data_IF_909934325389
#
_entry.id   IF_909934325389
#
_cell.length_a   1.000
_cell.length_b   1.000
_cell.length_c   1.000
_cell.angle_alpha   90.00
_cell.angle_beta   90.00
_cell.angle_gamma   90.00
#
_symmetry.space_group_name_H-M   'P 1'
#
loop_
_entity.id
_entity.type
_entity.pdbx_description
1 polymer ?
#
# COMPACT_ATOMS: atom_id res chain seq x y z
N UNK A 1 7.89 -15.17 -23.54
CA UNK A 1 9.14 -15.45 -22.10
C UNK A 1 8.76 -14.10 -21.28
N UNK A 2 9.10 -14.94 -20.10
CA UNK A 2 8.87 -13.59 -19.10
C UNK A 2 9.59 -12.46 -18.96
N UNK A 3 9.05 -11.27 -18.65
CA UNK A 3 9.44 -10.06 -19.24
C UNK A 3 9.66 -9.71 -17.32
N UNK A 4 10.80 -8.56 -17.24
CA UNK A 4 11.39 -8.02 -16.03
C UNK A 4 10.33 -6.78 -16.25
N UNK A 5 10.18 -6.52 -14.56
CA UNK A 5 9.91 -5.27 -14.31
C UNK A 5 10.88 -4.41 -13.48
N UNK A 6 10.65 -3.34 -13.06
CA UNK A 6 11.02 -2.45 -12.55
C UNK A 6 10.59 -1.38 -11.45
N UNK A 7 10.77 -1.34 -10.22
CA UNK A 7 10.06 -0.49 -9.33
C UNK A 7 10.91 0.43 -9.13
N UNK A 8 10.00 1.66 -8.60
CA UNK A 8 10.58 3.03 -8.30
C UNK A 8 9.97 3.63 -7.29
N UNK A 9 10.80 3.35 -6.01
CA UNK A 9 10.44 3.94 -5.02
C UNK A 9 10.86 4.82 -4.10
N UNK A 10 10.38 6.01 -3.62
CA UNK A 10 10.74 6.90 -2.56
C UNK A 10 9.83 7.35 -1.52
N UNK A 11 10.47 7.03 -0.05
CA UNK A 11 9.85 7.57 1.10
C UNK A 11 9.80 8.68 1.41
N UNK A 12 8.66 9.24 2.48
CA UNK A 12 8.13 10.35 2.52
C UNK A 12 8.87 10.97 3.41
N UNK A 13 9.99 10.14 4.40
CA UNK A 13 10.60 11.02 5.30
C UNK A 13 12.64 10.05 4.65
N UNK A 14 12.10 9.10 3.45
CA UNK A 14 13.79 8.23 3.25
C UNK A 14 14.07 8.83 1.99
N UNK A 15 15.02 9.21 1.34
CA UNK A 15 15.20 9.61 -0.06
C UNK A 15 15.09 8.40 -0.95
N UNK A 16 14.99 8.29 -2.12
CA UNK A 16 14.72 7.31 -3.01
C UNK A 16 15.55 5.93 -2.84
N UNK A 17 14.70 5.07 -2.65
CA UNK A 17 15.64 3.87 -2.26
C UNK A 17 16.08 3.03 -3.97
N UNK A 18 17.08 2.71 -3.82
CA UNK A 18 17.88 2.47 -5.37
C UNK A 18 17.80 1.07 -4.94
N UNK A 19 17.63 0.15 -6.27
CA UNK A 19 17.89 -1.05 -6.74
C UNK A 19 19.64 -1.55 -7.24
N UNK A 20 19.32 -2.25 -7.87
CA UNK A 20 20.43 -2.68 -8.75
C UNK A 20 20.72 -2.74 -9.94
N UNK A 21 19.54 -1.97 -10.58
CA UNK A 21 19.27 -2.50 -12.27
C UNK A 21 20.34 -1.42 -12.59
N UNK A 22 20.89 -2.10 -13.78
CA UNK A 22 22.10 -1.28 -14.92
C UNK A 22 21.77 -1.40 -16.26
N UNK A 23 20.83 -1.63 -16.53
CA UNK A 23 20.26 -1.13 -17.85
C UNK A 23 19.91 0.35 -18.32
N UNK A 24 20.28 0.54 -19.20
CA UNK A 24 20.25 1.87 -19.52
C UNK A 24 18.61 2.86 -19.64
N UNK A 25 18.37 3.76 -18.88
CA UNK A 25 17.03 4.07 -18.44
C UNK A 25 16.30 3.68 -17.32
N UNK A 26 16.78 2.45 -16.72
CA UNK A 26 16.50 2.18 -15.44
C UNK A 26 17.48 2.02 -14.27
N UNK A 27 18.45 2.63 -14.73
CA UNK A 27 19.60 2.57 -13.69
C UNK A 27 19.14 2.83 -12.16
N UNK A 28 19.84 1.97 -11.21
CA UNK A 28 19.32 2.01 -9.90
C UNK A 28 17.80 2.09 -9.74
N UNK A 29 16.84 1.39 -10.50
CA UNK A 29 15.69 1.19 -10.26
C UNK A 29 15.82 -0.57 -9.51
N UNK A 30 14.87 -1.22 -8.72
CA UNK A 30 14.90 -2.67 -8.25
C UNK A 30 13.86 -3.13 -9.21
N UNK A 31 14.98 -4.00 -9.47
CA UNK A 31 14.42 -5.70 -10.88
C UNK A 31 13.33 -5.98 -9.70
N UNK A 32 11.79 -6.70 -10.25
CA UNK A 32 11.03 -7.29 -10.21
C UNK A 32 11.16 -8.17 -10.86
N UNK A 33 10.88 -9.31 -10.00
CA UNK A 33 11.05 -11.11 -10.83
C UNK A 33 9.40 -11.47 -11.00
N UNK A 34 8.61 -11.19 -9.97
CA UNK A 34 7.29 -11.28 -10.23
C UNK A 34 6.69 -10.39 -9.61
N UNK A 35 4.70 -10.34 -9.63
CA UNK A 35 4.54 -9.30 -8.96
C UNK A 35 2.92 -9.85 -8.72
N UNK A 36 2.23 -10.24 -7.98
CA UNK A 36 0.70 -10.25 -8.01
C UNK A 36 -0.47 -9.38 -7.48
N UNK A 37 -1.71 -9.19 -8.06
CA UNK A 37 -2.71 -8.09 -7.56
C UNK A 37 -3.98 -8.87 -7.98
N UNK A 38 -4.95 -8.42 -6.80
CA UNK A 38 -5.91 -9.05 -7.02
C UNK A 38 -7.44 -7.87 -6.93
N UNK A 39 -7.79 -7.74 -8.14
CA UNK A 39 -9.80 -6.72 -7.29
C UNK A 39 -10.11 -7.54 -7.65
N UNK A 40 -11.38 -8.56 -6.42
CA UNK A 40 -12.18 -9.21 -6.50
C UNK A 40 -13.51 -8.09 -6.34
N UNK A 41 -14.89 -8.47 -7.04
CA UNK A 41 -16.04 -8.35 -6.88
C UNK A 41 -17.02 -9.19 -5.65
N UNK A 42 -17.27 -8.79 -4.87
CA UNK A 42 -17.77 -9.78 -3.80
C UNK A 42 -19.08 -9.86 -4.39
N UNK A 43 -19.80 -11.13 -4.64
CA UNK A 43 -20.79 -11.80 -4.59
C UNK A 43 -21.51 -11.95 -3.62
N UNK A 44 -22.60 -10.99 -3.15
CA UNK A 44 -23.24 -11.09 -1.88
C UNK A 44 -23.68 -12.62 -1.85
N UNK A 45 -23.14 -13.54 -1.07
CA UNK A 45 -23.94 -14.83 -0.93
C UNK A 45 -25.97 -14.92 -1.15
N UNK A 46 -25.69 -16.02 -2.38
CA UNK A 46 -27.15 -16.16 -2.43
C UNK A 46 -28.30 -16.06 -1.21
N UNK A 47 -28.84 -15.03 -0.86
CA UNK A 47 -30.40 -15.49 -0.36
C UNK A 47 -31.66 -14.16 -0.13
N UNK A 48 -30.70 -13.37 -0.97
CA UNK A 48 -31.11 -11.80 -1.70
C UNK A 48 -31.38 -12.06 -3.37
N UNK A 49 -32.56 -12.36 -3.95
CA UNK A 49 -32.82 -11.99 -5.22
C UNK A 49 -32.38 -10.74 -5.29
N UNK A 50 -31.62 -10.03 -5.75
CA UNK A 50 -31.10 -8.96 -6.33
C UNK A 50 -31.43 -8.83 -7.66
N UNK A 51 -32.51 -8.38 -7.71
CA UNK A 51 -33.83 -7.70 -9.03
C UNK A 51 -32.89 -6.82 -9.68
N UNK A 52 -32.31 -7.34 -10.96
CA UNK A 52 -31.45 -6.13 -11.55
C UNK A 52 -32.12 -5.10 -11.89
N UNK A 53 -32.09 -3.78 -11.47
CA UNK A 53 -32.91 -2.57 -12.03
C UNK A 53 -33.49 -1.76 -10.78
N UNK A 54 -33.74 -2.00 -9.65
CA UNK A 54 -34.07 -1.28 -8.30
C UNK A 54 -33.28 -0.34 -7.93
N UNK A 55 -33.81 1.09 -8.22
CA UNK A 55 -32.89 2.16 -7.40
C UNK A 55 -32.75 2.00 -6.12
N UNK A 56 -32.00 1.99 -5.98
CA UNK A 56 -31.41 1.85 -4.13
C UNK A 56 -30.63 0.29 -4.10
N UNK A 57 -30.29 -0.89 -4.86
CA UNK A 57 -29.15 -2.14 -4.79
C UNK A 57 -27.87 -1.48 -4.31
N UNK A 58 -27.31 -1.74 -3.64
CA UNK A 58 -25.76 -1.25 -3.35
C UNK A 58 -24.97 -2.07 -4.78
N UNK A 59 -24.31 -1.36 -5.29
CA UNK A 59 -23.33 -2.02 -6.10
C UNK A 59 -22.46 -3.03 -5.25
N UNK A 60 -22.10 -3.93 -5.67
CA UNK A 60 -21.15 -5.25 -5.41
C UNK A 60 -19.99 -4.00 -4.72
N UNK A 61 -19.48 -3.99 -4.00
CA UNK A 61 -18.26 -3.02 -3.53
C UNK A 61 -17.22 -3.79 -4.46
N UNK A 62 -15.94 -3.40 -4.55
CA UNK A 62 -14.76 -4.12 -5.40
C UNK A 62 -13.97 -4.21 -4.21
N UNK A 63 -13.65 -5.48 -3.64
CA UNK A 63 -12.11 -5.48 -2.66
C UNK A 63 -11.02 -5.80 -3.66
N UNK A 64 -10.35 -4.36 -3.05
CA UNK A 64 -8.50 -4.71 -3.49
C UNK A 64 -8.08 -5.32 -2.50
N UNK A 65 -7.17 -6.36 -2.99
CA UNK A 65 -6.16 -7.14 -2.27
C UNK A 65 -4.82 -6.23 -2.21
N UNK A 66 -3.81 -6.04 -1.18
CA UNK A 66 -2.62 -5.73 -1.23
C UNK A 66 -1.72 -6.11 -3.11
N UNK A 67 -0.83 -5.55 -2.85
CA UNK A 67 -0.40 -5.95 -4.25
C UNK A 67 1.14 -6.66 -3.51
N UNK A 68 1.99 -7.57 -4.12
CA UNK A 68 2.76 -8.55 -3.55
C UNK A 68 4.03 -8.76 -4.88
N UNK A 69 5.03 -7.90 -4.15
CA UNK A 69 6.12 -7.97 -5.08
C UNK A 69 7.21 -8.69 -4.69
N UNK A 70 7.88 -9.98 -6.12
CA UNK A 70 9.15 -10.52 -5.57
C UNK A 70 10.02 -9.68 -6.18
N UNK A 71 11.05 -9.82 -5.61
CA UNK A 71 12.33 -9.84 -5.91
C UNK A 71 13.66 -9.90 -5.43
N UNK A 72 14.85 -10.40 -6.28
CA UNK A 72 15.85 -10.48 -5.42
C UNK A 72 16.62 -9.73 -4.84
N UNK A 73 17.20 -10.74 -3.42
CA UNK A 73 18.09 -9.43 -2.73
C UNK A 73 18.50 -8.70 -3.55
N UNK A 74 18.87 -7.07 -2.86
CA UNK A 74 19.79 -5.92 -3.36
C UNK A 74 20.17 -4.84 -2.41
N UNK A 75 20.54 -3.89 -2.92
CA UNK A 75 20.69 -2.94 -2.26
C UNK A 75 19.18 -2.18 -1.84
N UNK A 76 18.37 -2.35 -1.94
CA UNK A 76 17.34 -2.30 -1.53
C UNK A 76 16.54 -2.56 -0.28
N UNK A 77 17.18 -4.22 -0.31
CA UNK A 77 16.51 -4.51 0.60
C UNK A 77 16.63 -4.19 2.14
N UNK A 78 17.71 -3.86 2.85
CA UNK A 78 17.53 -3.43 4.36
C UNK A 78 16.94 -1.78 4.31
N UNK A 79 16.70 -1.09 3.17
CA UNK A 79 15.86 0.19 3.23
C UNK A 79 14.42 -0.03 3.20
N UNK A 80 14.32 -1.29 2.67
CA UNK A 80 12.66 -1.70 2.64
C UNK A 80 12.58 -2.11 4.26
N UNK A 81 13.03 -3.31 4.87
CA UNK A 81 13.44 -3.27 5.97
C UNK A 81 13.16 -2.39 7.04
N UNK A 82 13.91 -1.25 6.71
CA UNK A 82 14.09 0.35 7.57
C UNK A 82 12.75 0.63 7.72
N UNK A 83 12.31 0.63 6.35
CA UNK A 83 10.84 1.47 5.98
C UNK A 83 9.46 1.00 6.31
N UNK A 84 10.11 -0.05 6.56
CA UNK A 84 8.86 -1.32 6.92
C UNK A 84 8.58 -0.70 8.87
N UNK A 85 9.91 -1.37 9.24
CA UNK A 85 10.12 -0.76 10.66
C UNK A 85 10.07 0.18 11.23
N UNK A 86 10.05 1.45 10.62
CA UNK A 86 9.52 2.77 10.81
C UNK A 86 8.46 3.30 10.34
N UNK A 87 7.43 1.67 9.46
CA UNK A 87 5.90 2.19 8.94
C UNK A 87 5.77 3.57 8.16
N UNK A 88 7.16 3.59 7.34
CA UNK A 88 7.15 4.45 6.30
C UNK A 88 6.47 4.44 5.36
N UNK A 89 5.29 5.72 4.72
CA UNK A 89 4.92 5.80 3.62
C UNK A 89 5.50 6.16 2.58
N UNK A 90 4.99 5.79 0.94
CA UNK A 90 6.22 6.12 0.12
C UNK A 90 5.24 7.21 -0.61
N UNK A 91 5.82 8.28 -0.96
CA UNK A 91 5.33 9.40 -1.78
C UNK A 91 5.70 9.20 -3.59
N UNK A 92 6.72 8.19 -3.78
CA UNK A 92 6.39 7.86 -5.13
C UNK A 92 6.45 6.15 -5.05
N UNK A 93 5.34 5.62 -5.47
CA UNK A 93 5.41 3.81 -5.97
C UNK A 93 5.34 3.92 -7.02
N UNK A 94 5.92 3.03 -8.12
CA UNK A 94 5.88 3.09 -9.88
C UNK A 94 6.46 1.69 -9.83
N UNK A 95 5.65 1.24 -10.71
CA UNK A 95 6.09 -0.20 -11.19
C UNK A 95 5.41 -0.46 -12.84
N UNK A 96 6.83 -0.33 -13.79
CA UNK A 96 7.30 -0.38 -14.75
C UNK A 96 7.34 -1.48 -15.61
N UNK A 97 6.73 -2.37 -16.17
CA UNK A 97 6.56 -3.46 -17.22
C UNK A 97 7.29 -3.15 -18.51
N UNK A 98 8.26 -3.81 -18.81
CA UNK A 98 9.10 -3.15 -20.08
C UNK A 98 9.09 -4.91 -21.18
N UNK A 99 8.74 -4.17 -22.29
CA UNK A 99 8.85 -5.49 -23.24
C UNK A 99 9.67 -5.09 -24.13
N UNK A 100 9.86 -6.39 -25.09
CA UNK A 100 10.49 -5.95 -26.79
C UNK A 100 9.82 -6.51 -27.15
N UNK A 101 9.03 -5.16 -28.27
CA UNK A 101 8.15 -5.42 -29.07
C UNK A 101 8.52 -6.33 -30.41
N UNK A 102 7.24 -6.82 -30.44
CA UNK A 102 7.82 -7.77 -32.03
C UNK A 102 8.30 -6.91 -32.99
N UNK A 103 9.51 -7.59 -33.66
CA UNK A 103 10.51 -6.91 -34.63
C UNK A 103 9.39 -6.43 -35.91
N UNK A 104 8.90 -5.38 -35.95
CA UNK A 104 8.41 -4.82 -36.73
C UNK A 104 9.19 -4.01 -37.52
N UNK A 105 10.21 -4.59 -38.59
CA UNK A 105 11.05 -3.79 -39.65
C UNK A 105 11.35 -2.34 -39.63
N UNK A 106 12.28 -2.37 -38.66
CA UNK A 106 12.94 -1.18 -39.07
C UNK A 106 14.53 -1.79 -38.80
N UNK A 107 15.57 -1.09 -39.22
CA UNK A 107 17.22 -1.04 -39.32
C UNK A 107 17.89 -0.60 -37.95
N UNK A 108 17.20 -0.41 -37.05
CA UNK A 108 17.45 -0.21 -35.24
C UNK A 108 17.32 -1.44 -34.71
N UNK A 109 17.91 -1.81 -33.81
CA UNK A 109 17.93 -3.03 -33.16
C UNK A 109 16.54 -2.97 -32.31
N UNK A 110 16.13 -3.58 -31.84
CA UNK A 110 15.17 -4.38 -31.25
C UNK A 110 15.14 -3.37 -29.76
N UNK A 111 14.27 -2.52 -29.63
CA UNK A 111 14.87 -1.45 -27.99
C UNK A 111 13.44 -1.78 -27.21
N UNK A 112 14.04 -2.46 -25.81
CA UNK A 112 13.13 -2.58 -25.29
C UNK A 112 11.93 -1.21 -24.61
N UNK A 113 10.91 -1.24 -24.63
CA UNK A 113 10.08 -0.35 -24.01
C UNK A 113 9.10 -0.50 -22.57
N UNK A 114 8.74 0.65 -22.09
CA UNK A 114 7.57 0.84 -20.99
C UNK A 114 6.84 0.40 -21.88
N UNK A 115 5.66 -0.53 -21.61
CA UNK A 115 4.17 -0.71 -21.94
C UNK A 115 3.38 -0.78 -21.14
N UNK A 116 3.76 -1.11 -19.62
CA UNK A 116 2.58 -0.89 -18.80
C UNK A 116 2.92 -0.08 -17.25
N UNK A 117 2.28 0.40 -16.38
CA UNK A 117 3.21 1.59 -15.41
C UNK A 117 1.51 1.28 -14.74
N UNK A 118 2.07 0.57 -13.11
CA UNK A 118 1.05 0.52 -12.15
C UNK A 118 1.47 1.57 -11.05
N UNK A 119 0.88 2.58 -10.48
CA UNK A 119 1.20 3.34 -9.86
C UNK A 119 0.47 3.53 -8.42
N UNK A 120 1.12 3.48 -7.03
CA UNK A 120 0.21 3.56 -5.83
C UNK A 120 0.09 5.02 -4.98
N UNK A 121 -0.64 5.44 -4.45
CA UNK A 121 -0.51 6.69 -3.96
C UNK A 121 -1.44 5.95 -2.48
N UNK A 122 -0.33 6.53 -1.00
CA UNK A 122 -0.11 6.12 0.41
C UNK A 122 -0.31 5.04 0.57
N UNK A 123 1.33 4.31 -0.88
CA UNK A 123 1.77 3.25 -0.42
C UNK A 123 2.54 2.79 0.64
N UNK A 124 2.32 1.76 1.64
CA UNK A 124 2.89 1.20 2.90
C UNK A 124 3.12 -0.28 2.49
N UNK A 125 4.92 -0.38 3.19
CA UNK A 125 4.82 -2.39 3.25
C UNK A 125 3.63 -2.35 4.66
N UNK A 126 3.06 -3.70 4.11
CA UNK A 126 2.28 -4.64 5.13
C UNK A 126 2.65 -5.49 5.69
N UNK A 127 3.80 -6.51 4.97
CA UNK A 127 4.33 -7.46 5.39
C UNK A 127 5.58 -7.28 4.10
N UNK A 128 6.56 -8.07 4.49
CA UNK A 128 8.69 -8.63 4.31
C UNK A 128 9.05 -9.45 4.71
N UNK A 129 8.51 -10.70 3.35
CA UNK A 129 9.11 -11.92 3.79
C UNK A 129 10.26 -12.33 2.86
N UNK A 130 11.59 -12.90 3.53
CA UNK A 130 12.90 -13.43 3.11
C UNK A 130 12.44 -14.94 2.96
N UNK A 131 13.48 -15.05 1.83
CA UNK A 131 12.97 -16.29 1.48
C UNK A 131 14.45 -16.77 0.92
N UNK A 132 15.14 -17.86 1.62
CA UNK A 132 16.44 -18.47 0.77
C UNK A 132 15.97 -19.82 0.46
N UNK A 133 15.65 -20.20 -0.84
CA UNK A 133 15.62 -21.67 -0.98
C UNK A 133 16.50 -22.95 -0.26
N UNK A 134 16.40 -23.91 -0.40
CA UNK A 134 17.27 -24.95 -0.20
C UNK A 134 17.90 -25.31 -1.01
N UNK A 135 19.13 -24.35 -0.68
CA UNK A 135 20.03 -25.15 -1.79
C UNK A 135 20.88 -26.65 -2.07
N UNK A 136 20.07 -27.90 -0.79
CA UNK A 136 20.58 -28.69 -1.17
C UNK A 136 19.40 -29.55 -2.06
N UNK A 137 18.30 -28.97 -2.66
CA UNK A 137 17.40 -29.47 -3.93
C UNK A 137 18.38 -29.08 -5.06
N UNK A 138 17.99 -29.92 -5.92
CA UNK A 138 18.43 -30.14 -7.23
C UNK A 138 17.59 -28.57 -8.17
N UNK A 139 15.81 -28.65 -8.21
CA UNK A 139 15.16 -28.27 -8.00
C UNK A 139 15.63 -26.63 -7.84
N UNK A 140 16.08 -26.09 -6.64
CA UNK A 140 16.59 -24.95 -6.42
C UNK A 140 17.86 -24.22 -7.00
N UNK A 141 18.26 -25.24 -7.78
CA UNK A 141 19.76 -24.67 -8.23
C UNK A 141 20.02 -23.83 -9.23
N UNK A 142 18.77 -22.78 -9.71
CA UNK A 142 18.61 -21.70 -10.45
C UNK A 142 17.91 -20.74 -9.93
N UNK A 143 17.34 -20.93 -8.72
CA UNK A 143 16.44 -20.12 -7.51
C UNK A 143 17.42 -19.15 -6.62
N UNK A 144 17.70 -18.04 -6.91
CA UNK A 144 18.60 -16.87 -5.88
C UNK A 144 17.51 -17.05 -4.51
N UNK A 145 18.32 -16.00 -3.92
CA UNK A 145 17.33 -15.53 -2.22
C UNK A 145 16.59 -14.72 -3.41
N UNK A 146 15.65 -14.78 -2.48
CA UNK A 146 14.42 -13.61 -2.92
C UNK A 146 13.68 -13.18 -1.44
N UNK A 147 12.83 -11.65 -1.52
CA UNK A 147 12.27 -11.27 -1.08
C UNK A 147 10.69 -11.15 -1.54
N UNK A 148 9.24 -11.07 -0.73
CA UNK A 148 8.23 -10.74 -0.99
C UNK A 148 7.60 -9.57 -0.23
N UNK A 149 7.49 -8.55 -0.90
CA UNK A 149 6.99 -7.20 -0.47
C UNK A 149 5.55 -7.16 -0.65
N UNK A 150 4.70 -7.28 0.54
CA UNK A 150 3.84 -6.17 0.34
C UNK A 150 2.98 -5.38 0.51
N UNK A 151 2.49 -4.47 -0.60
CA UNK A 151 1.89 -2.75 -0.16
C UNK A 151 0.62 -2.84 -0.42
N UNK A 152 0.25 -2.17 1.07
CA UNK A 152 -1.46 -1.11 1.11
C UNK A 152 -0.98 -0.44 -0.18
N UNK A 153 -1.93 0.44 0.27
CA UNK A 153 -2.31 2.23 -0.43
C UNK A 153 -3.63 2.14 -0.81
N UNK A 154 -4.04 3.58 -0.86
CA UNK A 154 -4.99 4.24 -0.96
C UNK A 154 -5.64 4.26 -2.11
N UNK A 155 -4.64 4.67 -3.16
CA UNK A 155 -5.66 4.77 -4.61
C UNK A 155 -4.39 4.08 -5.45
N UNK A 156 -4.76 3.39 -6.16
CA UNK A 156 -4.22 2.52 -8.04
C UNK A 156 -4.31 3.30 -8.74
N UNK A 157 -3.41 2.99 -9.97
CA UNK A 157 -3.40 4.05 -11.25
C UNK A 157 -2.61 2.92 -12.01
N UNK A 158 -3.53 2.36 -13.11
CA UNK A 158 -3.02 1.64 -14.42
C UNK A 158 -3.22 2.32 -15.40
N UNK A 159 -1.94 2.20 -16.30
CA UNK A 159 -1.56 2.84 -17.38
C UNK A 159 -1.13 2.24 -18.46
N UNK A 160 -1.48 1.56 -19.73
CA UNK A 160 -1.08 1.48 -20.51
C UNK A 160 -0.63 2.45 -21.72
N UNK A 161 0.97 2.26 -22.25
CA UNK A 161 1.54 3.24 -22.38
C UNK A 161 1.61 2.32 -23.96
N UNK A 162 1.06 1.07 -24.41
CA UNK A 162 1.94 0.30 -25.91
C UNK A 162 1.19 1.07 -26.81
N UNK A 163 2.24 1.51 -28.17
CA UNK A 163 1.99 1.69 -29.66
C UNK A 163 1.10 0.67 -30.06
N UNK A 164 0.01 1.03 -30.53
CA UNK A 164 -1.14 0.48 -31.84
C UNK A 164 -2.98 0.34 -31.09
N UNK A 165 -2.68 1.19 -29.52
CA UNK A 165 -4.13 1.21 -29.24
C UNK A 165 -4.53 2.71 -29.31
N UNK A 166 -6.25 3.26 -29.13
CA UNK A 166 -6.65 4.18 -28.93
C UNK A 166 -6.35 5.76 -28.38
N UNK A 167 -4.59 5.54 -28.04
CA UNK A 167 -3.91 6.22 -27.04
C UNK A 167 -3.88 5.78 -25.70
N UNK A 168 -2.88 6.45 -25.12
CA UNK A 168 -2.74 5.96 -23.48
C UNK A 168 -4.32 5.68 -22.47
N UNK A 169 -4.15 4.25 -22.17
CA UNK A 169 -5.71 4.38 -21.33
C UNK A 169 -5.24 4.66 -20.05
N UNK A 170 -5.94 5.52 -18.79
CA UNK A 170 -5.52 5.31 -18.13
C UNK A 170 -6.60 4.79 -17.13
N UNK A 171 -6.82 4.14 -16.17
CA UNK A 171 -7.57 3.98 -15.43
C UNK A 171 -7.31 3.86 -13.84
N UNK A 172 -7.87 5.00 -12.81
CA UNK A 172 -7.75 5.24 -11.49
C UNK A 172 -8.91 4.46 -10.55
N UNK A 173 -8.74 3.87 -9.35
CA UNK A 173 -9.03 3.81 -8.34
C UNK A 173 -9.17 4.34 -6.95
N UNK A 174 -10.16 5.26 -6.75
CA UNK A 174 -10.00 5.95 -5.27
C UNK A 174 -10.25 5.23 -4.54
N UNK A 175 -9.89 5.66 -3.33
CA UNK A 175 -10.53 5.06 -1.82
C UNK A 175 -10.72 3.62 -1.65
N UNK A 176 -9.59 2.99 -2.14
CA UNK A 176 -8.91 1.38 -1.69
C UNK A 176 -9.31 1.21 -0.12
N UNK A 177 -10.54 0.09 -0.12
CA UNK A 177 -10.85 -0.14 1.48
C UNK A 177 -10.37 -1.34 1.67
N UNK A 178 -9.09 -1.20 2.53
CA UNK A 178 -8.86 -2.69 3.25
C UNK A 178 -9.10 -3.10 4.47
N UNK A 179 -10.12 -1.93 4.79
CA UNK A 179 -10.80 -2.73 6.00
C UNK A 179 -11.13 -3.86 6.83
N UNK A 180 -11.62 -4.50 5.49
CA UNK A 180 -11.91 -6.16 5.82
C UNK A 180 -10.80 -7.31 5.83
N UNK A 181 -9.86 -6.72 5.67
CA UNK A 181 -8.87 -7.45 6.04
C UNK A 181 -7.87 -7.34 7.43
N UNK A 182 -8.88 -6.60 8.01
CA UNK A 182 -8.34 -6.35 9.25
C UNK A 182 -8.65 -7.31 10.60
N UNK A 183 -8.11 -8.28 11.19
CA UNK A 183 -8.81 -9.43 12.24
C UNK A 183 -10.44 -8.23 12.87
N UNK A 184 -11.31 -8.90 13.53
CA UNK A 184 -12.66 -8.64 13.76
C UNK A 184 -12.46 -8.25 15.36
N UNK A 185 -11.20 -8.05 15.78
CA UNK A 185 -10.78 -7.57 17.32
C UNK A 185 -10.42 -6.76 17.15
N UNK A 186 -9.31 -6.04 16.09
CA UNK A 186 -9.07 -4.68 15.45
C UNK A 186 -10.18 -3.95 16.07
N UNK A 187 -11.21 -3.94 15.34
CA UNK A 187 -12.66 -2.93 15.63
C UNK A 187 -12.85 -2.87 16.80
N UNK A 188 -12.90 -3.63 17.36
CA UNK A 188 -13.14 -4.26 18.70
C UNK A 188 -12.68 -3.28 19.93
N UNK A 189 -11.33 -3.26 19.63
CA UNK A 189 -10.09 -2.59 20.33
C UNK A 189 -10.08 -1.25 20.11
N UNK A 190 -10.39 -0.76 18.80
CA UNK A 190 -10.38 0.55 18.37
C UNK A 190 -11.82 1.56 19.05
N UNK A 191 -12.46 0.22 19.01
CA UNK A 191 -14.06 1.16 19.70
C UNK A 191 -13.57 1.06 21.63
N UNK A 192 -13.20 -0.04 21.75
CA UNK A 192 -12.84 0.18 23.71
C UNK A 192 -11.58 0.82 23.74
N UNK A 193 -10.58 1.44 23.26
CA UNK A 193 -9.84 2.55 22.73
C UNK A 193 -10.35 3.74 23.18
N UNK A 194 -11.36 4.03 22.00
CA UNK A 194 -12.03 5.57 21.63
C UNK A 194 -12.90 5.82 22.98
N UNK A 195 -13.77 4.08 23.34
CA UNK A 195 -14.75 4.65 24.66
C UNK A 195 -13.86 5.03 25.75
N UNK A 196 -12.67 4.18 25.84
CA UNK A 196 -11.61 4.58 27.58
C UNK A 196 -11.39 6.14 27.15
N UNK A 197 -10.54 6.52 26.13
CA UNK A 197 -10.23 7.79 26.03
C UNK A 197 -11.57 8.86 26.23
N UNK A 198 -12.93 8.52 25.80
CA UNK A 198 -14.00 9.27 26.22
C UNK A 198 -14.11 9.42 27.49
N UNK A 199 -14.07 8.55 28.33
CA UNK A 199 -13.70 8.19 29.89
C UNK A 199 -13.67 9.33 30.35
N UNK A 200 -11.93 8.87 30.19
CA UNK A 200 -10.82 9.96 30.49
C UNK A 200 -10.72 11.58 30.60
N UNK A 201 -11.83 11.61 29.05
CA UNK A 201 -11.76 12.88 28.93
C UNK A 201 -12.80 13.91 29.85
N UNK A 202 -14.39 12.63 30.03
CA UNK A 202 -15.46 13.32 31.40
C UNK A 202 -14.57 13.29 32.48
N UNK A 203 -13.69 12.32 32.94
CA UNK A 203 -13.30 12.17 34.07
C UNK A 203 -12.41 13.48 34.69
N UNK A 204 -11.60 13.86 33.68
CA UNK A 204 -10.76 15.02 33.61
C UNK A 204 -11.39 16.44 33.70
N UNK A 205 -12.62 16.66 32.69
CA UNK A 205 -13.31 17.24 32.59
C UNK A 205 -13.89 17.57 34.52
N UNK A 206 -14.50 16.72 35.09
CA UNK A 206 -15.18 16.74 35.90
C UNK A 206 -14.39 17.06 37.05
N UNK A 207 -13.33 16.35 37.19
CA UNK A 207 -12.28 16.69 37.99
C UNK A 207 -11.62 18.18 38.34
N UNK A 208 -11.74 18.92 36.64
CA UNK A 208 -11.11 20.46 36.60
C UNK A 208 -12.33 21.58 37.04
N UNK A 209 -13.57 21.11 37.09
CA UNK A 209 -14.58 21.27 37.25
C UNK A 209 -14.93 21.79 38.82
N UNK A 210 -14.47 20.74 39.53
CA UNK A 210 -14.62 20.38 41.13
C UNK A 210 -13.53 21.05 41.54
N UNK A 211 -12.17 21.10 41.02
CA UNK A 211 -10.84 21.86 41.82
C UNK A 211 -11.45 23.31 41.28
N UNK A 212 -11.73 24.19 40.10
CA UNK A 212 -12.38 25.42 40.05
C UNK A 212 -13.61 25.55 41.12
N UNK A 213 -14.54 24.71 41.53
CA UNK A 213 -15.53 25.36 42.13
C UNK A 213 -14.99 25.12 43.57
N UNK A 214 -13.65 24.29 44.00
CA UNK A 214 -13.11 24.52 45.37
C UNK A 214 -12.32 25.59 45.44
N UNK A 215 -11.51 26.45 44.37
CA UNK A 215 -10.77 27.60 44.52
C UNK A 215 -11.77 28.29 44.62
N UNK A 216 -12.93 29.16 44.24
CA UNK A 216 -14.40 29.98 44.52
C UNK A 216 -14.89 29.68 45.69
N UNK A 217 -14.67 28.81 46.04
CA UNK A 217 -15.43 28.48 47.76
C UNK A 217 -14.00 29.04 48.86
N UNK A 218 -12.71 29.08 48.13
CA UNK A 218 -11.38 29.19 49.09
C UNK A 218 -11.02 30.56 49.34
N UNK A 219 -11.37 31.07 47.85
CA UNK A 219 -11.03 32.67 47.55
C UNK A 219 -12.66 33.78 47.67
N UNK A 220 -13.46 32.97 48.33
CA UNK A 220 -14.56 33.84 49.18
C UNK A 220 -14.78 34.73 50.26
N UNK A 221 -13.20 34.54 51.00
CA UNK A 221 -13.34 34.66 52.69
C UNK A 221 -12.72 35.58 53.31
N UNK A 222 -12.04 36.28 52.14
CA UNK A 222 -10.90 37.35 52.62
C UNK A 222 -11.63 39.13 51.72
N UNK A 223 -12.78 39.62 52.59
CA UNK A 223 -13.29 41.07 52.45
C UNK A 223 -14.50 41.82 52.94
N UNK A 224 -14.14 41.66 54.55
CA UNK A 224 -14.96 42.37 55.28
C UNK A 224 -14.12 41.81 56.80
N UNK A 225 -13.52 43.33 56.72
CA UNK A 225 -12.98 43.74 58.02
C UNK A 225 -11.57 44.75 58.03
N UNK A 226 -12.03 46.35 57.49
CA UNK A 226 -11.97 47.26 58.04
C UNK A 226 -12.07 48.72 57.52
#
# INVERSE_FOLDING_TARGET
MAQEAFLVLAGEKSAEIKGTALQKTRENQITVVAFEHKVAAERIAAGGLLEKGKPGTPSPKRRHHSIVVTKEFDHASPLLHKAHTANEGFKTWELHCWHTPPAGGGPRGVREENHYTIRLSGARIASLRTVMPNARKQENFSVPEYEEVEFTYDQIAWNWLGKGGPGNSIYTDEEVDFSEDKPSWVDTLEARMKAKMADIGKSAATAAKEAIAQAFAEGGGEGQNK
#
